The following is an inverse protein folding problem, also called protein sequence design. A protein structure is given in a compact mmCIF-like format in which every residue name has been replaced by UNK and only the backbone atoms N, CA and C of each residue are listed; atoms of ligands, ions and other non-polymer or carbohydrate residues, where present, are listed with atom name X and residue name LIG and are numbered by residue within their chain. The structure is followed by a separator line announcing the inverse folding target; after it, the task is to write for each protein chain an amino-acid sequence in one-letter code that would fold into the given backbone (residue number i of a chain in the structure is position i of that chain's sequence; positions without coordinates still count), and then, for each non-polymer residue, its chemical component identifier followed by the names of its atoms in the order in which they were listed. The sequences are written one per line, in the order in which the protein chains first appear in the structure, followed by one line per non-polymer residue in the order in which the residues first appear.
data_IF_484835574775
#
_entry.id   IF_484835574775
#
_cell.length_a   1.000
_cell.length_b   1.000
_cell.length_c   1.000
_cell.angle_alpha   90.00
_cell.angle_beta   90.00
_cell.angle_gamma   90.00
#
_symmetry.space_group_name_H-M   'P 1'
#
loop_
_entity.id
_entity.type
_entity.pdbx_description
1 polymer ?
#
# COMPACT_ATOMS: atom_id res chain seq x y z
N UNK A 1 0.11 4.04 7.42
CA UNK A 1 -0.79 3.62 6.30
C UNK A 1 -0.88 2.49 6.22
N UNK A 2 -2.00 1.75 5.61
CA UNK A 2 -2.07 0.46 5.26
C UNK A 2 -1.37 0.31 3.80
N UNK A 3 -0.50 -0.10 3.59
CA UNK A 3 0.18 -0.55 2.01
C UNK A 3 0.68 -1.85 2.10
N UNK A 4 0.28 -2.30 0.78
CA UNK A 4 1.12 -3.80 0.41
C UNK A 4 2.32 -3.41 -0.50
N UNK A 5 2.84 -4.10 -0.67
CA UNK A 5 4.18 -4.07 -1.68
C UNK A 5 4.49 -5.84 -2.18
N UNK A 6 4.76 -5.78 -3.52
CA UNK A 6 5.30 -7.23 -3.99
C UNK A 6 7.01 -6.90 -3.94
N UNK A 7 7.81 -8.45 -4.49
CA UNK A 7 8.81 -8.30 -4.97
C UNK A 7 9.45 -7.96 -6.28
N UNK A 8 8.61 -7.58 -6.95
CA UNK A 8 8.62 -7.02 -8.29
C UNK A 8 8.53 -5.22 -8.22
N UNK A 9 8.02 -4.93 -7.08
CA UNK A 9 7.71 -3.62 -7.38
C UNK A 9 6.32 -2.82 -7.49
N UNK A 10 5.23 -3.75 -6.81
CA UNK A 10 3.81 -3.50 -7.29
C UNK A 10 3.59 -2.92 -5.66
N UNK A 11 2.94 -1.63 -5.98
CA UNK A 11 2.15 -0.82 -4.21
C UNK A 11 0.68 -0.97 -4.39
N UNK A 12 0.26 -1.33 -3.31
CA UNK A 12 -1.41 -1.62 -3.36
C UNK A 12 -1.63 -0.79 -2.13
N UNK A 13 -2.38 0.15 -2.50
CA UNK A 13 -2.90 1.05 -1.12
C UNK A 13 -4.21 1.79 -1.14
N UNK A 14 -4.96 1.83 -0.15
CA UNK A 14 -6.45 1.88 -0.23
C UNK A 14 -6.64 3.78 -0.16
N UNK A 15 -7.29 4.29 -1.27
CA UNK A 15 -7.64 5.67 -1.51
C UNK A 15 -8.84 5.74 -1.72
N UNK A 16 -9.77 7.23 -0.85
CA UNK A 16 -10.99 7.74 -1.68
C UNK A 16 -10.79 8.44 -2.72
N UNK A 17 -12.03 8.31 -3.67
CA UNK A 17 -11.80 9.12 -5.06
C UNK A 17 -13.80 9.27 -4.83
N UNK A 18 -14.00 10.64 -5.13
CA UNK A 18 -15.31 10.96 -5.12
C UNK A 18 -16.11 10.36 -3.70
N UNK A 19 -16.00 10.12 -2.89
CA UNK A 19 -16.61 9.72 -1.68
C UNK A 19 -16.22 7.81 -1.48
N UNK A 20 -15.43 7.40 -2.71
CA UNK A 20 -15.86 5.74 -3.29
C UNK A 20 -14.59 4.95 -2.44
N UNK A 21 -14.60 4.30 -1.89
CA UNK A 21 -13.08 3.46 -1.12
C UNK A 21 -12.33 2.67 -2.45
N UNK A 22 -11.13 3.09 -2.77
CA UNK A 22 -10.42 1.69 -3.81
C UNK A 22 -9.45 1.77 -3.33
N UNK A 23 -8.71 0.66 -4.29
CA UNK A 23 -7.08 0.65 -4.18
C UNK A 23 -6.85 0.35 -5.82
N UNK A 24 -5.86 1.39 -5.11
CA UNK A 24 -4.59 2.21 -6.40
C UNK A 24 -3.68 1.26 -6.46
N UNK A 25 -3.39 0.99 -7.13
CA UNK A 25 -2.03 0.12 -7.85
C UNK A 25 -1.23 0.72 -8.65
N UNK A 26 0.01 0.81 -8.05
CA UNK A 26 1.10 1.19 -8.82
C UNK A 26 2.43 0.24 -9.11
N UNK A 27 3.14 0.05 -10.05
CA UNK A 27 4.03 -0.13 -9.99
C UNK A 27 5.49 0.86 -10.47
N UNK A 28 6.47 0.43 -9.49
CA UNK A 28 7.89 1.37 -9.74
C UNK A 28 7.20 2.80 -9.53
N UNK A 29 6.68 3.07 -9.03
CA UNK A 29 6.16 4.72 -8.43
C UNK A 29 4.94 5.11 -9.73
N UNK A 30 4.86 4.33 -10.94
CA UNK A 30 3.62 4.75 -11.27
C UNK A 30 2.36 4.39 -11.66
N UNK A 31 1.74 5.10 -11.99
CA UNK A 31 0.12 4.71 -11.30
C UNK A 31 -0.60 4.10 -12.66
N UNK A 32 -0.79 2.90 -11.75
CA UNK A 32 -1.55 1.99 -12.97
C UNK A 32 -2.76 2.22 -13.39
N UNK A 33 -3.49 2.16 -11.95
CA UNK A 33 -5.00 1.98 -11.91
C UNK A 33 -5.64 2.40 -10.51
N UNK A 34 -6.87 2.24 -10.56
CA UNK A 34 -7.80 2.65 -9.07
C UNK A 34 -8.89 0.92 -9.55
N UNK A 35 -8.75 0.42 -8.24
CA UNK A 35 -9.74 -1.34 -8.27
C UNK A 35 -10.57 -0.91 -7.33
N UNK A 36 -11.96 -1.45 -7.75
CA UNK A 36 -12.80 -1.39 -7.10
C UNK A 36 -12.96 -3.03 -6.08
N UNK A 37 -12.13 -3.98 -6.66
CA UNK A 37 -11.94 -4.89 -5.94
C UNK A 37 -10.84 -5.85 -6.03
N UNK A 38 -10.86 -6.54 -5.45
CA UNK A 38 -9.40 -7.75 -4.81
C UNK A 38 -9.13 -8.49 -6.64
N UNK A 39 -10.24 -9.16 -7.07
CA UNK A 39 -10.12 -9.36 -8.34
C UNK A 39 -9.38 -8.18 -10.17
N UNK A 40 -10.09 -7.44 -9.64
CA UNK A 40 -9.24 -6.14 -10.60
C UNK A 40 -8.03 -6.02 -10.28
N UNK A 41 -7.23 -6.06 -8.99
CA UNK A 41 -5.62 -5.86 -8.75
C UNK A 41 -5.06 -7.45 -9.10
N UNK A 42 -5.78 -8.16 -8.93
CA UNK A 42 -5.36 -9.39 -9.38
C UNK A 42 -5.00 -9.23 -10.96
N UNK A 43 -5.29 -8.68 -11.60
CA UNK A 43 -5.13 -8.38 -12.93
C UNK A 43 -3.87 -7.65 -13.39
N UNK A 44 -3.16 -7.09 -12.05
CA UNK A 44 -2.17 -6.61 -12.29
C UNK A 44 -0.89 -6.94 -11.44
N UNK A 45 -1.38 -7.89 -10.17
CA UNK A 45 -0.41 -8.43 -9.37
C UNK A 45 -0.79 -9.68 -9.29
N UNK A 46 -0.19 -10.46 -8.99
CA UNK A 46 -0.31 -11.47 -8.11
C UNK A 46 -0.66 -11.65 -6.57
N UNK A 47 -1.15 -11.71 -6.15
CA UNK A 47 -1.66 -11.64 -4.47
C UNK A 47 -0.92 -12.74 -3.89
N UNK A 48 -0.32 -13.44 -4.47
CA UNK A 48 0.73 -14.18 -3.24
C UNK A 48 1.75 -13.42 -2.83
N UNK A 49 2.27 -12.32 -3.75
CA UNK A 49 3.51 -12.02 -3.74
C UNK A 49 3.32 -10.40 -2.52
N UNK A 50 2.14 -10.12 -2.06
CA UNK A 50 1.61 -8.60 -1.11
C UNK A 50 2.18 -9.08 0.00
N UNK A 51 3.07 -8.31 -0.12
CA UNK A 51 3.08 -8.12 2.16
C UNK A 51 2.53 -6.92 2.16
N UNK A 52 2.39 -7.04 3.85
CA UNK A 52 1.78 -5.57 4.32
C UNK A 52 3.27 -4.85 4.75
N UNK A 53 3.20 -3.97 4.16
CA UNK A 53 3.87 -2.73 4.89
C UNK A 53 3.31 -1.93 6.29
N UNK A 54 4.30 -2.26 7.24
CA UNK A 54 3.52 -1.25 8.42
C UNK A 54 4.58 -0.54 8.93
N UNK A 55 4.62 0.49 8.94
CA UNK A 55 5.01 1.60 9.95
C UNK A 55 5.81 1.44 11.11
N UNK A 56 6.72 1.48 11.26
CA UNK A 56 7.46 1.24 12.91
C UNK A 56 6.83 2.56 13.87
N UNK A 57 6.94 2.56 14.41
CA UNK A 57 6.95 3.91 15.96
C UNK A 57 7.97 4.18 15.59
N UNK A 58 8.95 5.52 15.30
CA UNK A 58 9.91 6.34 15.63
C UNK A 58 9.99 6.22 17.25
N UNK A 59 10.92 5.54 17.48
CA UNK A 59 11.50 5.93 19.25
C UNK A 59 11.27 7.45 19.21
N UNK A 60 10.51 8.17 19.63
CA UNK A 60 10.91 9.21 19.83
C UNK A 60 11.77 8.96 21.13
N UNK A 61 13.07 9.45 20.96
CA UNK A 61 14.07 9.27 22.43
C UNK A 61 13.41 10.08 23.71
N UNK A 62 13.10 8.92 24.28
CA UNK A 62 13.06 9.36 25.75
C UNK A 62 14.28 9.44 26.51
N UNK A 63 15.24 10.62 26.03
CA UNK A 63 15.93 10.69 26.94
C UNK A 63 16.35 12.27 26.92
N UNK A 64 15.64 13.04 27.73
CA UNK A 64 15.47 14.14 28.70
C UNK A 64 14.52 13.66 30.38
N UNK A 65 15.32 13.48 31.31
CA UNK A 65 14.96 14.05 32.34
C UNK A 65 15.23 13.69 33.37
N UNK A 66 16.32 13.97 33.80
CA UNK A 66 17.50 13.51 34.90
C UNK A 66 18.94 14.64 34.87
#
# INVERSE_FOLDING_TARGET
MRRWVSSEGHEVDPVVIEGRGLLRVRHLGYHIGYCASVAEVAAHVDLADLVEVVDLPHASRARRQG
#
